data_IF_747114835860
#
_entry.id   IF_747114835860
#
_cell.length_a   1.000
_cell.length_b   1.000
_cell.length_c   1.000
_cell.angle_alpha   90.00
_cell.angle_beta   90.00
_cell.angle_gamma   90.00
#
_symmetry.space_group_name_H-M   'P 1'
#
loop_
_entity.id
_entity.type
_entity.pdbx_description
1 polymer ?
#
# COMPACT_ATOMS: atom_id res chain seq x y z
N UNK A 1 -8.83 19.58 -16.82
CA UNK A 1 -7.99 19.20 -15.03
C UNK A 1 -7.24 17.59 -16.00
N UNK A 2 -7.39 16.34 -15.21
CA UNK A 2 -7.14 15.30 -15.64
C UNK A 2 -8.43 14.28 -16.11
N UNK A 3 -9.55 15.02 -16.60
CA UNK A 3 -10.96 14.85 -16.97
C UNK A 3 -10.97 13.64 -17.46
N UNK A 4 -10.74 12.44 -17.09
CA UNK A 4 -10.41 11.02 -17.91
C UNK A 4 -11.74 10.62 -19.13
N UNK A 5 -10.75 10.77 -20.11
CA UNK A 5 -12.11 10.03 -21.31
C UNK A 5 -11.99 8.62 -21.29
N UNK A 6 -13.86 7.96 -20.69
CA UNK A 6 -13.66 6.82 -20.34
C UNK A 6 -15.85 6.67 -20.34
N UNK A 7 -15.81 5.19 -20.98
CA UNK A 7 -17.42 5.10 -20.04
C UNK A 7 -17.76 5.57 -18.99
N UNK A 8 -17.02 5.47 -17.89
CA UNK A 8 -16.89 5.72 -16.65
C UNK A 8 -16.25 6.77 -16.13
N UNK A 9 -16.74 7.70 -15.32
CA UNK A 9 -16.70 9.18 -14.81
C UNK A 9 -15.20 8.79 -14.27
N UNK A 10 -14.17 8.79 -14.58
CA UNK A 10 -12.22 8.45 -13.99
C UNK A 10 -12.39 9.60 -13.17
N UNK A 11 -11.86 9.66 -11.58
CA UNK A 11 -11.55 10.76 -10.78
C UNK A 11 -10.11 10.21 -10.56
N UNK A 12 -9.51 10.94 -10.91
CA UNK A 12 -8.00 10.90 -10.18
C UNK A 12 -7.75 10.94 -8.79
N UNK A 13 -6.78 10.48 -8.36
CA UNK A 13 -6.35 10.22 -6.81
C UNK A 13 -5.18 10.31 -7.06
N UNK A 14 -4.34 10.94 -5.84
CA UNK A 14 -3.01 11.36 -5.82
C UNK A 14 -2.38 10.56 -4.29
N UNK A 15 -1.40 10.14 -4.74
CA UNK A 15 -1.10 9.12 -3.28
C UNK A 15 0.16 10.12 -2.86
N UNK A 16 0.05 10.54 -1.52
CA UNK A 16 1.17 11.05 -0.57
C UNK A 16 1.93 9.85 0.37
N UNK A 17 3.32 9.76 -0.37
CA UNK A 17 4.11 8.44 0.25
C UNK A 17 5.43 9.22 1.00
N UNK A 18 5.82 8.16 2.12
CA UNK A 18 6.89 8.25 2.93
C UNK A 18 8.01 8.21 2.20
N UNK A 19 9.40 8.89 2.55
CA UNK A 19 11.08 8.39 1.82
C UNK A 19 10.79 6.80 1.68
N UNK A 20 10.31 5.37 2.53
CA UNK A 20 9.97 4.11 1.86
C UNK A 20 9.38 3.76 1.26
N UNK A 21 8.48 4.60 0.45
CA UNK A 21 7.43 4.22 -0.34
C UNK A 21 5.95 3.60 0.02
N UNK A 22 5.71 3.40 1.07
CA UNK A 22 4.27 3.08 1.92
C UNK A 22 3.07 4.15 1.45
N UNK A 23 2.26 4.35 0.97
CA UNK A 23 0.98 5.49 1.21
C UNK A 23 1.07 6.07 2.23
N UNK A 24 1.06 6.87 2.39
CA UNK A 24 0.19 7.49 4.07
C UNK A 24 -0.93 8.25 3.95
N UNK A 25 -1.24 9.36 3.20
CA UNK A 25 -2.43 9.49 2.10
C UNK A 25 -2.58 9.04 0.73
N UNK A 26 -4.31 9.23 0.24
CA UNK A 26 -4.57 9.50 -0.60
C UNK A 26 -5.59 11.02 -0.70
N UNK A 27 -5.07 11.66 -1.89
CA UNK A 27 -5.88 12.83 -2.10
C UNK A 27 -7.65 12.65 -3.14
N UNK A 28 -8.11 13.34 -3.32
CA UNK A 28 -8.81 13.55 -4.83
C UNK A 28 -8.29 15.00 -5.44
N UNK A 29 -9.45 15.51 -6.08
CA UNK A 29 -8.25 16.66 -7.28
C UNK A 29 -8.70 17.69 -6.03
N UNK A 30 -9.93 17.97 -5.19
CA UNK A 30 -10.21 18.98 -4.85
C UNK A 30 -8.96 19.41 -3.50
N UNK A 31 -8.31 18.03 -2.67
CA UNK A 31 -7.45 18.21 -2.05
C UNK A 31 -8.24 17.18 -1.08
N UNK A 32 -9.25 17.35 -0.18
CA UNK A 32 -9.63 16.12 0.14
C UNK A 32 -9.07 15.11 0.70
N UNK A 33 -8.71 14.44 1.49
CA UNK A 33 -8.35 13.39 2.11
C UNK A 33 -9.23 11.87 1.61
N UNK A 34 -8.94 11.14 1.35
CA UNK A 34 -9.96 10.15 0.73
C UNK A 34 -9.37 8.88 1.44
N UNK A 35 -8.16 9.08 1.78
CA UNK A 35 -7.67 7.62 2.44
C UNK A 35 -7.20 8.32 3.11
N UNK A 36 -6.26 8.03 4.84
CA UNK A 36 -5.45 8.22 5.59
C UNK A 36 -4.53 6.98 6.13
N UNK A 37 -3.40 6.38 6.30
CA UNK A 37 -3.07 5.20 7.28
C UNK A 37 -1.94 5.95 7.77
N UNK A 38 -1.49 5.22 8.91
CA UNK A 38 -0.23 5.54 9.63
C UNK A 38 0.40 4.25 10.06
N UNK A 39 1.56 3.79 10.01
CA UNK A 39 2.20 2.89 9.89
C UNK A 39 3.52 2.38 10.82
N UNK A 40 3.50 1.46 11.65
CA UNK A 40 4.51 0.84 12.74
C UNK A 40 5.79 0.51 11.71
N UNK A 41 7.20 0.56 12.25
CA UNK A 41 8.16 0.06 11.55
C UNK A 41 8.62 -0.76 10.44
N UNK A 42 7.73 -1.73 10.79
CA UNK A 42 7.78 -3.18 10.20
C UNK A 42 6.45 -3.29 8.89
N UNK A 43 6.27 -1.63 8.78
CA UNK A 43 4.38 -2.01 7.70
C UNK A 43 3.57 -2.28 7.93
N UNK A 44 3.16 -2.50 9.47
CA UNK A 44 1.74 -3.40 10.37
C UNK A 44 1.21 -1.84 10.20
N UNK A 45 -0.48 -1.88 9.81
CA UNK A 45 -1.11 -0.61 10.27
C UNK A 45 -1.38 -0.39 11.72
N UNK A 46 -0.85 0.75 11.82
CA UNK A 46 -1.37 1.25 13.14
C UNK A 46 -2.33 1.28 13.54
N UNK A 47 -2.60 2.59 12.51
CA UNK A 47 -4.20 3.76 12.68
C UNK A 47 -4.58 3.74 10.61
N UNK A 48 -5.61 3.69 10.52
CA UNK A 48 -6.26 4.00 9.75
C UNK A 48 -7.31 4.93 9.88
N UNK A 49 -6.85 6.16 9.51
CA UNK A 49 -7.72 7.49 10.38
C UNK A 49 -8.79 7.95 9.39
N UNK A 50 -8.63 7.49 7.99
CA UNK A 50 -9.49 7.75 6.87
C UNK A 50 -9.58 6.79 5.93
N UNK A 51 -10.66 6.82 5.46
CA UNK A 51 -11.24 5.17 4.21
C UNK A 51 -13.02 5.26 3.64
N UNK A 52 -12.70 6.74 3.14
CA UNK A 52 -13.38 6.71 2.35
C UNK A 52 -13.65 5.93 0.60
N UNK A 53 -12.56 5.58 0.50
CA UNK A 53 -11.86 4.79 -0.45
C UNK A 53 -10.83 3.15 -0.11
N UNK A 54 -10.99 2.62 -0.58
CA UNK A 54 -10.30 0.99 -0.51
C UNK A 54 -8.88 1.79 -1.05
N UNK A 55 -7.98 1.29 -0.19
CA UNK A 55 -6.54 1.51 -0.45
C UNK A 55 -5.61 -0.05 -0.06
N UNK A 56 -5.44 -1.06 -1.18
CA UNK A 56 -4.36 -2.08 -0.85
C UNK A 56 -3.12 -2.32 -0.69
N UNK A 57 -2.36 -1.31 -1.07
CA UNK A 57 -1.54 -0.63 -1.56
C UNK A 57 -0.23 -0.64 -0.01
N UNK A 58 0.57 -1.47 0.42
CA UNK A 58 1.56 -1.02 1.50
C UNK A 58 3.38 -1.14 1.41
N UNK A 59 4.08 -1.40 1.96
CA UNK A 59 5.08 -0.99 2.20
C UNK A 59 5.84 -1.46 0.88
N UNK A 60 6.56 -0.64 0.39
CA UNK A 60 7.59 -0.72 -0.75
C UNK A 60 6.74 -1.70 -1.93
N UNK A 61 5.08 -0.77 -2.00
CA UNK A 61 4.40 -0.96 -3.49
C UNK A 61 3.87 -2.69 -3.14
N UNK A 62 3.87 -3.46 -2.07
CA UNK A 62 3.65 -4.77 -1.71
C UNK A 62 1.55 -4.56 -1.58
N UNK A 63 1.17 -5.36 -2.25
CA UNK A 63 -0.35 -5.63 -2.33
C UNK A 63 -0.76 -6.59 -1.13
N UNK A 64 -1.47 -5.50 -0.43
CA UNK A 64 -2.51 -6.30 1.08
C UNK A 64 -3.46 -7.16 0.98
N UNK A 65 -3.20 -8.90 1.07
CA UNK A 65 -4.46 -9.78 1.07
C UNK A 65 -5.12 -9.54 2.39
N UNK A 66 -6.04 -9.69 2.37
CA UNK A 66 -7.14 -9.16 3.60
C UNK A 66 -7.60 -10.96 4.22
N UNK A 67 -8.12 -11.32 3.26
CA UNK A 67 -8.11 -12.84 3.97
C UNK A 67 -6.71 -13.37 5.13
N UNK A 68 -5.37 -13.66 4.32
CA UNK A 68 -4.70 -14.13 5.41
C UNK A 68 -3.72 -12.49 6.06
N UNK A 69 -4.31 -11.34 5.52
CA UNK A 69 -3.67 -10.06 6.57
C UNK A 69 -2.41 -10.46 5.87
N UNK A 70 -1.40 -10.68 4.98
CA UNK A 70 -0.49 -10.60 5.00
C UNK A 70 0.07 -9.71 3.49
N UNK A 71 0.91 -9.42 2.97
CA UNK A 71 1.22 -8.21 2.08
C UNK A 71 1.94 -9.23 0.94
N UNK A 72 1.46 -9.18 -0.26
CA UNK A 72 2.00 -9.80 -1.37
C UNK A 72 3.10 -8.85 -2.22
N UNK A 73 4.35 -9.51 -2.26
CA UNK A 73 5.14 -8.97 -2.72
C UNK A 73 6.08 -9.74 -3.92
N UNK A 74 5.10 -9.90 -4.93
CA UNK A 74 5.61 -10.70 -6.14
C UNK A 74 5.99 -11.94 -6.54
N UNK A 75 6.79 -12.46 -5.41
CA UNK A 75 7.63 -13.70 -5.24
C UNK A 75 7.34 -14.09 -3.89
N UNK A 76 6.98 -13.26 -2.89
CA UNK A 76 6.85 -13.66 -2.33
C UNK A 76 5.87 -13.11 -1.17
N UNK A 77 5.25 -13.48 0.13
CA UNK A 77 4.22 -13.06 1.13
C UNK A 77 5.63 -12.29 2.19
N UNK A 78 5.13 -11.26 2.66
CA UNK A 78 5.59 -10.55 3.83
C UNK A 78 4.26 -10.01 5.04
N UNK A 79 5.10 -10.96 6.36
CA UNK A 79 4.80 -10.63 7.28
C UNK A 79 4.82 -9.66 8.58
N UNK A 80 4.11 -8.52 8.34
CA UNK A 80 4.59 -7.10 8.36
C UNK A 80 4.63 -7.44 10.63
N UNK A 81 3.92 -8.57 10.87
CA UNK A 81 4.08 -8.79 12.52
C UNK A 81 5.30 -9.47 13.06
N UNK A 82 5.96 -10.17 11.53
CA UNK A 82 7.21 -10.82 12.34
C UNK A 82 8.30 -9.97 11.60
N UNK A 83 8.37 -8.61 10.94
CA UNK A 83 9.19 -8.08 10.44
C UNK A 83 9.46 -8.90 8.96
N UNK A 84 9.17 -9.94 8.72
CA UNK A 84 9.62 -10.92 7.98
C UNK A 84 8.90 -11.53 6.41
N UNK A 85 9.99 -11.95 5.46
CA UNK A 85 9.22 -12.79 4.62
C UNK A 85 8.67 -14.14 4.84
N UNK A 86 8.00 -14.86 4.27
CA UNK A 86 7.21 -16.41 5.06
C UNK A 86 8.69 -18.01 4.21
N UNK A 87 8.82 -16.82 3.37
CA UNK A 87 10.01 -17.73 1.93
C UNK A 87 10.93 -17.21 2.02
N UNK A 88 12.08 -18.45 1.90
CA UNK A 88 13.69 -17.64 1.60
C UNK A 88 13.49 -17.01 0.36
N UNK A 89 14.15 -16.42 0.21
CA UNK A 89 14.65 -15.80 -1.21
C UNK A 89 14.98 -16.89 -2.53
N UNK A 90 13.89 -16.30 -3.64
CA UNK A 90 13.92 -17.14 -4.70
C UNK A 90 15.38 -17.42 -5.38
N UNK A 91 16.34 -16.39 -5.10
CA UNK A 91 17.97 -15.95 -5.58
C UNK A 91 18.28 -16.93 -4.95
N UNK A 92 18.52 -17.17 -3.76
CA UNK A 92 19.00 -18.05 -2.11
C UNK A 92 20.07 -17.32 -1.85
N UNK A 93 21.09 -17.70 -1.60
CA UNK A 93 22.65 -17.11 -0.85
C UNK A 93 22.84 -15.61 -1.95
N UNK A 94 22.51 -15.80 -3.47
CA UNK A 94 22.40 -14.59 -4.40
C UNK A 94 22.38 -13.45 -3.67
N UNK A 95 21.27 -13.46 -2.88
CA UNK A 95 20.81 -12.18 -2.28
C UNK A 95 20.82 -12.05 -0.79
N UNK A 96 22.09 -12.52 -0.50
CA UNK A 96 23.14 -11.88 0.61
C UNK A 96 22.56 -13.31 1.79
#
# INVERSE_FOLDING_TARGET
>A
MLDGEGPLRAIPFYYQLDHLGPPQELTDYSGEIMWSAKYRAYGNLAVLEVSEIDNPLRFQGQYFDAETGLNYNRHRYYNPNTGRFLTPDPIKLAGG
#
